data_IF_273636867318
#
_entry.id   IF_273636867318
#
_cell.length_a   1.000
_cell.length_b   1.000
_cell.length_c   1.000
_cell.angle_alpha   90.00
_cell.angle_beta   90.00
_cell.angle_gamma   90.00
#
_symmetry.space_group_name_H-M   'P 1'
#
loop_
_entity.id
_entity.type
_entity.pdbx_description
1 polymer ?
#
# COMPACT_ATOMS: atom_id res chain seq x y z
N UNK A 1 32.35 4.37 12.09
CA UNK A 1 31.17 4.78 12.46
C UNK A 1 30.32 3.18 12.66
N UNK A 2 30.70 2.33 14.05
CA UNK A 2 30.01 0.73 14.28
C UNK A 2 28.51 0.95 14.20
N UNK A 3 27.83 0.53 13.34
CA UNK A 3 26.10 0.46 13.12
C UNK A 3 26.04 -0.49 14.07
N UNK A 4 25.40 -0.16 15.59
CA UNK A 4 25.10 -0.67 16.42
C UNK A 4 23.61 -1.51 16.51
N UNK A 5 24.08 -2.63 15.65
CA UNK A 5 22.38 -3.48 15.44
C UNK A 5 22.09 -3.89 16.90
N UNK A 6 20.06 -3.61 16.71
CA UNK A 6 19.69 -3.77 18.43
C UNK A 6 18.38 -4.55 17.81
N UNK A 7 18.42 -6.13 18.48
CA UNK A 7 17.15 -7.03 18.01
C UNK A 7 16.52 -7.23 18.96
N UNK A 8 15.41 -6.53 18.20
CA UNK A 8 13.72 -6.35 18.85
C UNK A 8 13.01 -7.42 18.39
N UNK A 9 11.97 -8.25 19.35
CA UNK A 9 11.07 -9.08 18.87
C UNK A 9 10.33 -8.39 18.05
N UNK A 10 9.66 -9.12 16.88
CA UNK A 10 8.93 -8.42 16.38
C UNK A 10 7.43 -7.73 16.42
N UNK A 11 6.97 -8.78 17.95
CA UNK A 11 5.72 -8.57 18.18
C UNK A 11 6.27 -7.29 19.01
N UNK A 12 6.92 -7.00 19.55
CA UNK A 12 7.39 -5.74 20.47
C UNK A 12 7.33 -4.48 19.63
N UNK A 13 7.74 -4.55 18.28
CA UNK A 13 7.55 -3.60 17.60
C UNK A 13 5.62 -3.22 16.81
N UNK A 14 5.43 -4.22 16.81
CA UNK A 14 3.92 -4.13 16.16
C UNK A 14 3.41 -3.65 17.19
N UNK A 15 3.35 -3.84 18.33
CA UNK A 15 2.48 -3.46 19.86
C UNK A 15 3.21 -1.87 19.64
N UNK A 16 4.14 -1.49 19.75
CA UNK A 16 4.76 -0.15 19.61
C UNK A 16 3.65 0.88 18.55
N UNK A 17 3.96 0.03 17.34
CA UNK A 17 3.40 0.71 16.05
C UNK A 17 1.76 1.06 16.72
N UNK A 18 1.22 -0.19 16.95
CA UNK A 18 -0.40 -0.29 17.70
C UNK A 18 -0.99 1.32 18.63
N UNK A 19 0.20 1.53 19.39
CA UNK A 19 -0.10 2.66 20.28
C UNK A 19 0.33 3.77 19.87
N UNK A 20 0.10 4.18 18.08
CA UNK A 20 0.13 5.37 17.46
C UNK A 20 -1.49 5.42 17.14
N UNK A 21 -1.31 7.12 16.91
CA UNK A 21 -2.19 7.42 16.27
C UNK A 21 -2.55 6.57 14.85
N UNK A 22 -3.83 6.91 14.25
CA UNK A 22 -3.91 6.34 13.11
C UNK A 22 -3.37 7.34 11.76
N UNK A 23 -3.28 8.24 11.93
CA UNK A 23 -2.69 9.26 10.80
C UNK A 23 -1.42 9.11 10.84
N UNK A 24 -0.43 9.08 12.19
CA UNK A 24 0.80 8.63 11.75
C UNK A 24 1.35 7.25 11.47
N UNK A 25 -0.02 5.84 11.50
CA UNK A 25 0.21 4.59 11.45
C UNK A 25 0.30 4.76 9.65
N UNK A 26 -0.90 5.70 9.28
CA UNK A 26 -0.76 5.81 7.96
C UNK A 26 0.26 6.63 7.29
N UNK A 27 1.23 7.16 7.79
CA UNK A 27 2.32 8.17 7.48
C UNK A 27 3.47 7.15 7.13
N UNK A 28 3.83 6.59 8.42
CA UNK A 28 4.71 5.23 8.51
C UNK A 28 4.59 4.58 7.33
N UNK A 29 3.23 4.32 7.15
CA UNK A 29 3.18 2.96 5.84
C UNK A 29 3.04 3.29 4.82
N UNK A 30 3.20 5.00 4.56
CA UNK A 30 3.33 5.31 3.63
C UNK A 30 4.82 5.56 3.02
N UNK A 31 5.55 5.70 4.46
CA UNK A 31 6.95 5.87 3.92
C UNK A 31 7.89 4.54 3.94
N UNK A 32 7.35 3.34 4.46
CA UNK A 32 7.94 2.06 4.32
C UNK A 32 7.48 0.83 3.65
N UNK A 33 6.15 1.13 2.60
CA UNK A 33 5.54 -0.39 2.39
C UNK A 33 5.59 0.27 0.76
N UNK A 34 5.34 1.96 0.75
CA UNK A 34 5.04 2.62 -0.52
C UNK A 34 6.29 2.99 -1.24
N UNK A 35 6.60 2.00 -2.00
CA UNK A 35 7.54 2.77 -2.83
C UNK A 35 6.95 3.42 -4.19
N UNK A 36 7.74 4.63 -4.49
CA UNK A 36 6.87 5.71 -5.14
C UNK A 36 7.79 5.05 -6.48
N UNK A 37 7.02 4.48 -7.38
CA UNK A 37 7.47 4.28 -8.39
C UNK A 37 6.97 5.34 -9.25
N UNK A 38 7.67 6.12 -9.77
CA UNK A 38 7.28 7.19 -10.88
C UNK A 38 7.52 7.01 -12.22
N UNK A 39 7.81 5.58 -12.37
CA UNK A 39 8.19 5.35 -14.22
C UNK A 39 6.88 5.45 -14.54
N UNK A 40 7.53 5.62 -16.50
CA UNK A 40 6.14 5.66 -17.21
C UNK A 40 5.66 4.45 -17.25
N UNK A 41 4.38 4.45 -17.16
CA UNK A 41 3.74 2.86 -17.11
C UNK A 41 3.90 2.35 -18.69
N UNK A 42 4.09 0.69 -18.47
CA UNK A 42 4.83 -0.26 -19.66
C UNK A 42 3.43 -0.08 -20.47
N UNK A 43 3.41 -0.81 -21.56
CA UNK A 43 2.58 -1.03 -22.43
C UNK A 43 0.84 -1.64 -21.93
N UNK A 44 1.57 -2.90 -21.17
CA UNK A 44 1.01 -4.03 -20.52
C UNK A 44 -0.24 -2.73 -18.99
N UNK A 45 0.54 -2.08 -18.40
CA UNK A 45 -0.11 -1.20 -17.65
C UNK A 45 -0.85 -0.62 -17.92
N UNK A 46 -0.70 0.13 -19.41
CA UNK A 46 -1.57 1.13 -20.07
C UNK A 46 -2.55 -0.02 -20.67
N UNK A 47 -2.64 -0.79 -20.77
CA UNK A 47 -3.71 -1.88 -21.51
C UNK A 47 -4.56 -2.00 -20.29
N UNK A 48 -4.48 -2.88 -19.04
CA UNK A 48 -5.13 -3.29 -18.00
C UNK A 48 -5.73 -2.04 -17.32
N UNK A 49 -5.27 -0.84 -17.51
CA UNK A 49 -5.83 0.33 -16.82
C UNK A 49 -6.62 0.73 -18.23
N UNK A 50 -6.69 0.47 -19.21
CA UNK A 50 -7.53 0.82 -19.90
C UNK A 50 -8.86 0.08 -20.40
N UNK A 51 -8.61 -1.52 -19.91
CA UNK A 51 -9.50 -1.98 -19.61
C UNK A 51 -10.68 -1.95 -18.33
N UNK A 52 -10.09 -2.11 -17.41
CA UNK A 52 -10.59 -1.74 -16.15
C UNK A 52 -11.33 -0.21 -16.27
N UNK A 53 -11.16 0.10 -17.04
CA UNK A 53 -12.11 1.88 -17.31
C UNK A 53 -13.03 1.68 -18.48
N UNK A 54 -12.75 0.60 -18.97
CA UNK A 54 -13.93 0.40 -19.82
C UNK A 54 -14.91 -0.74 -18.89
N UNK A 55 -14.93 -2.09 -18.38
CA UNK A 55 -15.61 -2.51 -17.07
C UNK A 55 -16.18 -1.74 -16.31
N UNK A 56 -15.53 -0.80 -15.81
CA UNK A 56 -16.32 0.82 -14.79
C UNK A 56 -17.42 1.29 -15.88
N UNK A 57 -16.92 1.59 -16.91
CA UNK A 57 -18.24 2.16 -17.60
C UNK A 57 -19.18 1.24 -17.91
N UNK A 58 -19.22 0.30 -18.34
CA UNK A 58 -19.89 -0.75 -18.36
C UNK A 58 -20.85 -1.22 -16.88
N UNK A 59 -20.23 -0.85 -16.16
CA UNK A 59 -20.75 -1.40 -14.71
C UNK A 59 -20.62 -2.94 -14.27
N UNK A 60 -19.74 -3.40 -15.09
CA UNK A 60 -19.09 -5.00 -14.68
C UNK A 60 -18.30 -5.08 -13.31
N UNK A 61 -18.03 -3.84 -12.49
CA UNK A 61 -17.12 -3.46 -11.61
C UNK A 61 -18.35 -4.02 -10.57
N UNK A 62 -17.65 -4.90 -9.59
CA UNK A 62 -18.06 -4.85 -8.45
C UNK A 62 -18.07 -3.99 -6.94
N UNK A 63 -19.07 -3.45 -6.47
CA UNK A 63 -19.06 -2.55 -5.58
C UNK A 63 -18.00 -2.97 -4.20
N UNK A 64 -17.27 -2.30 -3.61
CA UNK A 64 -16.25 -3.09 -2.51
C UNK A 64 -17.37 -3.11 -1.56
N UNK A 65 -18.56 -2.57 -1.46
CA UNK A 65 -19.53 -3.32 0.17
C UNK A 65 -19.95 -4.40 -0.42
N UNK A 66 -20.18 -4.95 -1.23
CA UNK A 66 -20.51 -6.33 -2.29
C UNK A 66 -19.59 -7.27 -1.98
N UNK A 67 -18.17 -6.80 -1.78
CA UNK A 67 -17.51 -8.27 -1.61
C UNK A 67 -17.04 -8.60 0.19
N UNK A 68 -18.27 -8.29 0.85
CA UNK A 68 -18.07 -8.44 2.81
C UNK A 68 -18.57 -9.48 2.74
#
# INVERSE_FOLDING_TARGET
>A
MGTKTLTMPEDAVVNMLKTLPEDILIDVFWRTVVESDVSALTKEEKELISKGNLEHKKGETVKWQDLR
#
